data_IF_296067146599
#
_entry.id   IF_296067146599
#
_cell.length_a   1.000
_cell.length_b   1.000
_cell.length_c   1.000
_cell.angle_alpha   90.00
_cell.angle_beta   90.00
_cell.angle_gamma   90.00
#
_symmetry.space_group_name_H-M   'P 1'
#
loop_
_entity.id
_entity.type
_entity.pdbx_description
1 polymer ?
#
# COMPACT_ATOMS: atom_id res chain seq x y z
N UNK A 1 -2.03 7.93 14.05
CA UNK A 1 -3.56 6.68 14.20
C UNK A 1 -4.71 7.26 14.23
N UNK A 2 -5.51 7.86 13.15
CA UNK A 2 -7.29 7.95 13.88
C UNK A 2 -7.19 6.35 14.31
N UNK A 3 -8.12 6.96 15.81
CA UNK A 3 -8.42 5.21 16.62
C UNK A 3 -9.36 4.86 15.54
N UNK A 4 -10.04 4.70 14.64
CA UNK A 4 -10.81 4.06 13.85
C UNK A 4 -10.51 3.20 12.88
N UNK A 5 -8.46 3.72 12.57
CA UNK A 5 -7.91 2.40 12.14
C UNK A 5 -7.05 1.62 12.60
N UNK A 6 -7.16 1.50 13.75
CA UNK A 6 -6.84 0.38 14.89
C UNK A 6 -6.87 -1.14 14.57
N UNK A 7 -8.70 -1.54 14.22
CA UNK A 7 -9.19 -2.36 14.38
C UNK A 7 -8.72 -2.80 12.96
N UNK A 8 -8.98 -2.35 12.03
CA UNK A 8 -7.91 -2.81 10.58
C UNK A 8 -6.64 -3.48 10.68
N UNK A 9 -5.97 -3.08 11.44
CA UNK A 9 -4.21 -2.74 11.53
C UNK A 9 -4.25 -4.40 12.49
N UNK A 10 -5.26 -4.23 13.38
CA UNK A 10 -5.22 -6.04 14.39
C UNK A 10 -5.69 -6.80 13.24
N UNK A 11 -7.40 -7.11 12.73
CA UNK A 11 -7.25 -7.42 11.98
C UNK A 11 -6.69 -7.95 10.49
N UNK A 12 -5.70 -7.05 10.13
CA UNK A 12 -4.90 -7.69 9.16
C UNK A 12 -3.81 -8.55 9.63
N UNK A 13 -3.41 -8.05 10.68
CA UNK A 13 -2.10 -8.56 11.61
C UNK A 13 -2.06 -9.59 11.64
N UNK A 14 -3.36 -10.28 13.10
CA UNK A 14 -3.79 -11.31 13.44
C UNK A 14 -3.72 -12.19 11.83
N UNK A 15 -4.74 -11.92 10.71
CA UNK A 15 -4.92 -12.71 9.40
C UNK A 15 -4.02 -13.16 9.10
N UNK A 16 -2.71 -12.23 8.55
CA UNK A 16 -1.43 -12.10 7.86
C UNK A 16 -0.50 -13.66 8.79
N UNK A 17 -0.72 -12.83 9.94
CA UNK A 17 0.06 -14.28 11.03
C UNK A 17 -0.12 -15.80 11.06
N UNK A 18 -1.56 -15.79 10.82
CA UNK A 18 -2.73 -16.96 10.81
C UNK A 18 -2.41 -17.72 9.24
N UNK A 19 -2.37 -16.75 8.37
CA UNK A 19 -2.67 -17.39 7.42
C UNK A 19 -1.35 -17.95 6.62
N UNK A 20 -0.19 -17.33 7.11
CA UNK A 20 1.20 -17.48 7.24
C UNK A 20 1.43 -18.98 7.67
N UNK A 21 1.52 -19.40 8.71
CA UNK A 21 1.59 -20.55 9.48
C UNK A 21 0.32 -21.89 8.79
N UNK A 22 -1.02 -21.23 8.59
CA UNK A 22 -1.74 -22.41 8.66
C UNK A 22 -2.02 -22.73 6.62
N UNK A 23 -1.56 -21.99 6.37
CA UNK A 23 -1.85 -21.97 4.56
C UNK A 23 -0.88 -23.14 4.34
N UNK A 24 -0.93 -23.86 3.46
CA UNK A 24 0.08 -24.68 2.75
C UNK A 24 -0.67 -25.92 1.67
N UNK A 25 0.33 -26.58 0.82
CA UNK A 25 0.18 -27.06 -0.12
C UNK A 25 -1.61 -26.33 -1.05
N UNK A 26 -2.33 -28.17 -0.90
CA UNK A 26 -3.69 -27.86 -1.73
C UNK A 26 -4.81 -26.32 -1.08
N UNK A 27 -4.36 -26.05 0.28
CA UNK A 27 -4.96 -25.20 1.05
C UNK A 27 -4.56 -23.52 0.10
N UNK A 28 -3.55 -23.35 0.51
CA UNK A 28 -3.08 -22.50 -0.31
C UNK A 28 -3.56 -22.35 -1.54
N UNK A 29 -3.09 -23.03 -2.08
CA UNK A 29 -3.59 -22.78 -3.85
C UNK A 29 -5.41 -22.23 -3.63
N UNK A 30 -6.02 -23.55 -3.14
CA UNK A 30 -7.53 -22.79 -3.58
C UNK A 30 -8.11 -21.28 -2.50
N UNK A 31 -7.09 -20.87 -1.72
CA UNK A 31 -6.76 -20.05 -1.03
C UNK A 31 -6.28 -18.42 -2.00
N UNK A 32 -5.66 -18.66 -2.91
CA UNK A 32 -4.83 -17.77 -3.89
C UNK A 32 -6.32 -17.68 -4.87
N UNK A 33 -6.94 -19.01 -5.21
CA UNK A 33 -7.80 -19.28 -6.43
C UNK A 33 -8.97 -18.33 -5.90
N UNK A 34 -9.39 -18.22 -4.80
CA UNK A 34 -10.65 -17.93 -4.39
C UNK A 34 -10.41 -16.39 -4.15
N UNK A 35 -9.16 -15.19 -3.92
CA UNK A 35 -8.87 -14.13 -3.44
C UNK A 35 -8.70 -13.80 -5.24
N UNK A 36 -7.99 -14.24 -5.81
CA UNK A 36 -8.06 -14.06 -7.67
C UNK A 36 -9.30 -13.80 -7.76
N UNK A 37 -10.08 -14.68 -7.93
CA UNK A 37 -11.42 -14.10 -8.34
C UNK A 37 -12.23 -12.70 -7.73
N UNK A 38 -12.02 -13.12 -6.23
CA UNK A 38 -12.47 -12.33 -6.15
C UNK A 38 -12.01 -10.56 -6.20
N UNK A 39 -10.66 -10.57 -6.51
CA UNK A 39 -10.06 -8.94 -7.03
C UNK A 39 -10.26 -9.20 -8.55
N UNK A 40 -10.68 -10.00 -9.24
CA UNK A 40 -10.95 -9.69 -10.52
C UNK A 40 -12.83 -9.39 -10.41
N UNK A 41 -13.61 -9.75 -10.11
CA UNK A 41 -15.12 -9.50 -9.73
C UNK A 41 -14.72 -7.34 -9.26
N UNK A 42 -14.04 -7.57 -7.94
CA UNK A 42 -13.67 -5.85 -7.97
C UNK A 42 -13.21 -5.11 -8.89
N UNK A 43 -12.23 -5.52 -9.68
CA UNK A 43 -11.74 -5.03 -10.74
C UNK A 43 -12.36 -4.78 -12.00
N UNK A 44 -12.98 -5.75 -12.31
CA UNK A 44 -14.46 -5.62 -13.72
C UNK A 44 -15.40 -4.77 -12.90
N UNK A 45 -15.94 -4.76 -12.01
CA UNK A 45 -17.04 -3.71 -11.22
C UNK A 45 -16.61 -2.17 -11.29
N UNK A 46 -15.18 -1.64 -10.99
CA UNK A 46 -14.37 -0.79 -10.99
C UNK A 46 -13.90 -0.07 -11.55
N UNK A 47 -12.91 -0.70 -12.25
CA UNK A 47 -11.99 -0.09 -13.26
C UNK A 47 -12.57 -0.02 -14.66
N UNK A 48 -13.46 0.70 -15.52
CA UNK A 48 -13.64 0.63 -16.73
C UNK A 48 -12.56 0.23 -17.29
N UNK A 49 -11.10 -0.05 -17.36
CA UNK A 49 -10.20 -0.36 -18.48
C UNK A 49 -10.23 -1.72 -18.25
N UNK A 50 -10.56 -2.34 -17.08
CA UNK A 50 -10.63 -3.68 -17.28
C UNK A 50 -11.60 -4.91 -17.77
N UNK A 51 -12.78 -3.51 -16.94
CA UNK A 51 -14.45 -4.27 -17.96
C UNK A 51 -14.17 -4.21 -19.74
N UNK A 52 -13.55 -3.35 -20.19
CA UNK A 52 -12.91 -2.87 -21.75
C UNK A 52 -12.20 -4.36 -22.05
N UNK A 53 -10.94 -4.61 -21.35
CA UNK A 53 -9.78 -5.60 -21.57
C UNK A 53 -10.01 -6.83 -21.37
N UNK A 54 -10.60 -7.15 -20.53
CA UNK A 54 -11.39 -8.43 -20.46
C UNK A 54 -12.17 -8.95 -21.05
N UNK A 55 -13.68 -8.20 -21.64
CA UNK A 55 -14.59 -8.09 -22.02
C UNK A 55 -15.16 -9.92 -21.87
N UNK A 56 -15.71 -10.25 -22.61
CA UNK A 56 -16.17 -12.03 -22.56
C UNK A 56 -15.05 -12.92 -22.23
N UNK A 57 -13.96 -12.81 -21.78
CA UNK A 57 -13.26 -13.22 -21.44
C UNK A 57 -13.03 -13.19 -19.82
N UNK A 58 -13.34 -12.02 -18.93
CA UNK A 58 -13.56 -12.25 -17.97
C UNK A 58 -14.00 -13.31 -16.93
N UNK A 59 -14.96 -14.18 -17.43
CA UNK A 59 -15.75 -15.12 -16.37
C UNK A 59 -15.13 -16.63 -16.86
N UNK A 60 -13.37 -16.42 -17.72
CA UNK A 60 -12.78 -17.50 -17.63
C UNK A 60 -11.63 -18.10 -16.82
N UNK A 61 -10.61 -18.63 -16.31
CA UNK A 61 -9.80 -19.16 -15.85
C UNK A 61 -8.63 -18.18 -15.75
N UNK A 62 -8.65 -17.47 -14.44
CA UNK A 62 -7.97 -15.83 -13.96
C UNK A 62 -6.68 -15.86 -14.69
N UNK A 63 -6.31 -17.49 -14.54
CA UNK A 63 -4.71 -17.84 -15.46
C UNK A 63 -4.59 -17.10 -16.49
N UNK A 64 -5.37 -17.45 -17.34
CA UNK A 64 -5.25 -16.95 -18.91
C UNK A 64 -5.86 -15.73 -19.27
N UNK A 65 -6.04 -14.94 -18.43
CA UNK A 65 -6.30 -13.11 -19.02
C UNK A 65 -5.09 -12.59 -19.08
N UNK A 66 -5.49 -11.69 -20.08
CA UNK A 66 -4.41 -11.03 -20.42
C UNK A 66 -3.65 -10.64 -19.68
N UNK A 67 -2.39 -9.73 -19.44
CA UNK A 67 -1.20 -9.52 -18.79
C UNK A 67 -1.21 -7.64 -19.30
N UNK A 68 -0.88 -7.17 -18.68
CA UNK A 68 -0.53 -5.41 -18.99
C UNK A 68 0.82 -4.99 -18.99
N UNK A 69 1.12 -4.24 -19.59
CA UNK A 69 2.11 -3.60 -19.30
C UNK A 69 2.15 -2.53 -18.55
N UNK A 70 3.65 -1.35 -18.06
CA UNK A 70 3.06 -0.27 -17.48
C UNK A 70 2.43 0.35 -18.15
N UNK A 71 2.90 0.72 -19.68
CA UNK A 71 2.76 2.07 -20.89
C UNK A 71 1.70 2.22 -20.47
N UNK A 72 0.82 0.72 -21.15
CA UNK A 72 -0.55 0.68 -21.35
C UNK A 72 -1.44 0.98 -19.95
N UNK A 73 -0.93 0.45 -18.70
CA UNK A 73 -1.23 1.53 -17.55
C UNK A 73 -1.96 2.61 -17.52
N UNK A 74 -0.51 3.24 -17.39
CA UNK A 74 -0.43 4.84 -17.35
C UNK A 74 -1.30 5.36 -18.87
N UNK A 75 -1.19 5.45 -19.32
CA UNK A 75 -1.86 5.71 -20.90
C UNK A 75 -3.40 5.25 -20.49
N UNK A 76 -3.84 4.54 -19.73
CA UNK A 76 -4.97 4.76 -19.16
C UNK A 76 -5.36 4.78 -17.74
N UNK A 77 -4.70 5.64 -17.13
CA UNK A 77 -4.34 5.69 -15.81
C UNK A 77 -5.62 5.90 -15.09
N UNK A 78 -6.73 7.27 -15.35
CA UNK A 78 -7.68 7.85 -14.96
C UNK A 78 -9.08 6.63 -15.03
N UNK A 79 -8.90 5.17 -16.36
CA UNK A 79 -9.92 4.30 -16.37
C UNK A 79 -9.39 3.19 -15.46
N UNK A 80 -7.79 3.43 -15.32
CA UNK A 80 -7.79 1.86 -14.75
C UNK A 80 -8.19 2.14 -12.76
N UNK A 81 -8.11 2.77 -12.55
CA UNK A 81 -8.21 3.62 -11.40
C UNK A 81 -9.87 3.72 -11.15
N UNK A 82 -10.29 3.19 -9.39
CA UNK A 82 -11.56 3.48 -9.36
C UNK A 82 -12.08 4.63 -9.04
N UNK A 83 -11.22 5.21 -8.90
CA UNK A 83 -11.79 6.93 -8.51
C UNK A 83 -12.04 7.71 -9.91
N UNK A 84 -11.37 7.47 -11.20
CA UNK A 84 -11.17 8.09 -11.96
C UNK A 84 -10.38 9.34 -11.83
N UNK A 85 -9.09 9.02 -11.28
CA UNK A 85 -7.60 9.96 -10.76
C UNK A 85 -7.51 9.86 -12.08
N UNK A 86 -6.87 11.04 -12.65
CA UNK A 86 -6.13 11.25 -13.55
C UNK A 86 -4.60 11.40 -13.42
N UNK A 87 -3.84 10.74 -14.19
CA UNK A 87 -2.02 10.84 -13.99
C UNK A 87 -1.78 12.00 -13.93
N UNK A 88 -1.96 13.30 -14.06
CA UNK A 88 -1.52 14.74 -13.64
C UNK A 88 -2.12 15.62 -12.45
N UNK A 89 -3.20 14.89 -12.11
CA UNK A 89 -3.56 14.77 -10.32
C UNK A 89 -2.67 13.88 -9.76
N UNK A 90 -2.74 12.40 -9.91
CA UNK A 90 -1.40 11.82 -9.18
C UNK A 90 -0.23 12.38 -9.19
N UNK A 91 0.47 12.75 -10.31
CA UNK A 91 1.69 13.05 -10.16
C UNK A 91 1.73 13.98 -9.56
N UNK A 92 1.12 14.98 -9.39
CA UNK A 92 1.31 17.16 -8.87
C UNK A 92 0.83 15.94 -7.76
N UNK A 93 0.06 15.28 -7.39
CA UNK A 93 -0.26 15.10 -5.53
C UNK A 93 1.00 14.28 -4.98
N UNK A 94 1.84 13.56 -5.91
CA UNK A 94 2.90 12.38 -5.32
C UNK A 94 4.42 13.43 -5.59
N UNK A 95 4.18 14.50 -6.29
CA UNK A 95 5.52 15.06 -6.05
C UNK A 95 5.50 16.10 -5.32
N UNK A 96 4.54 16.45 -4.44
CA UNK A 96 4.21 17.33 -3.57
C UNK A 96 4.51 17.08 -2.53
N UNK A 97 4.80 15.67 -2.52
CA UNK A 97 4.45 14.49 -0.90
C UNK A 97 6.54 14.16 -1.15
N UNK A 98 6.59 14.21 -2.45
CA UNK A 98 8.37 14.32 -2.38
C UNK A 98 9.26 15.43 -1.48
N UNK A 99 8.47 16.82 -2.29
CA UNK A 99 9.27 17.63 -2.41
C UNK A 99 8.71 18.14 -0.47
N UNK A 100 7.91 18.09 -0.24
CA UNK A 100 7.37 19.12 1.32
C UNK A 100 7.58 17.99 2.29
N UNK A 101 8.26 18.68 3.06
CA UNK A 101 8.40 17.84 4.61
C UNK A 101 6.81 17.64 5.36
N UNK A 102 5.96 18.67 4.44
CA UNK A 102 4.60 18.24 5.31
C UNK A 102 3.80 17.34 4.28
N UNK A 103 2.43 16.94 5.35
CA UNK A 103 1.88 16.12 4.83
C UNK A 103 1.03 16.61 3.56
N UNK A 104 1.41 16.67 2.13
CA UNK A 104 1.17 17.04 1.16
C UNK A 104 -0.31 16.86 1.34
N UNK A 105 -1.45 17.52 0.40
CA UNK A 105 -2.80 17.18 0.56
C UNK A 105 -3.25 16.21 -0.22
N UNK A 106 -4.13 15.48 0.24
CA UNK A 106 -4.16 13.93 -0.39
C UNK A 106 -5.35 14.36 -1.04
N UNK A 107 -5.59 13.65 -2.57
CA UNK A 107 -6.47 13.91 -3.09
C UNK A 107 -7.86 13.82 -2.52
N UNK A 108 -8.84 14.01 -3.32
CA UNK A 108 -10.02 14.12 -2.57
C UNK A 108 -10.80 12.96 -3.72
N UNK A 109 -11.08 11.88 -3.43
CA UNK A 109 -12.11 10.93 -4.46
C UNK A 109 -13.38 11.30 -4.43
N UNK A 110 -14.48 11.28 -5.87
CA UNK A 110 -15.61 11.65 -5.64
C UNK A 110 -16.52 11.39 -4.24
N UNK A 111 -15.95 10.26 -4.28
CA UNK A 111 -16.87 9.69 -2.92
C UNK A 111 -16.35 10.08 -1.57
N UNK A 112 -15.89 11.13 -1.59
CA UNK A 112 -15.25 12.13 -0.25
C UNK A 112 -14.15 11.20 0.27
N UNK A 113 -13.35 9.88 0.10
CA UNK A 113 -12.53 9.39 0.61
C UNK A 113 -10.96 9.65 0.21
N UNK A 114 -10.19 10.09 1.37
CA UNK A 114 -8.92 10.47 0.56
C UNK A 114 -7.86 9.25 0.52
N UNK A 115 -7.47 9.79 -0.83
CA UNK A 115 -6.45 9.26 -1.80
C UNK A 115 -5.21 9.65 -1.44
N UNK A 116 -4.02 8.99 -1.38
CA UNK A 116 -2.38 9.44 -0.95
C UNK A 116 -2.26 8.63 -2.52
N UNK A 117 -1.26 9.70 -3.42
CA UNK A 117 -0.79 9.19 -4.41
C UNK A 117 0.90 9.40 -4.42
N UNK A 118 1.42 8.56 -4.80
CA UNK A 118 3.01 7.48 -5.14
C UNK A 118 3.40 7.60 -6.21
N UNK A 119 5.04 7.48 -6.05
CA UNK A 119 6.01 7.04 -7.22
C UNK A 119 6.39 5.79 -6.62
N UNK A 120 6.22 4.83 -8.11
CA UNK A 120 7.19 3.81 -7.80
C UNK A 120 8.64 4.01 -8.37
N UNK A 121 9.75 3.46 -7.86
CA UNK A 121 11.36 3.82 -8.22
C UNK A 121 11.05 2.86 -9.26
N UNK A 122 10.85 3.58 -10.51
CA UNK A 122 10.59 3.04 -12.12
C UNK A 122 12.06 2.51 -12.43
N UNK A 123 12.39 1.43 -12.72
CA UNK A 123 13.54 0.93 -13.83
C UNK A 123 13.66 1.37 -15.20
N UNK A 124 13.09 1.98 -15.39
CA UNK A 124 12.54 2.29 -17.58
C UNK A 124 12.46 4.15 -17.77
N UNK A 125 13.01 4.66 -16.60
CA UNK A 125 13.05 6.04 -17.17
C UNK A 125 11.88 6.87 -16.44
N UNK A 126 10.78 6.42 -16.81
CA UNK A 126 9.25 7.22 -16.95
C UNK A 126 8.83 6.37 -15.38
N UNK A 127 8.47 7.15 -13.99
CA UNK A 127 8.43 6.77 -12.41
C UNK A 127 6.42 6.05 -12.72
N UNK A 128 6.22 5.39 -12.21
CA UNK A 128 4.92 4.34 -12.03
C UNK A 128 4.26 5.08 -11.09
N UNK A 129 2.92 5.16 -11.00
CA UNK A 129 1.78 6.00 -10.07
C UNK A 129 1.48 4.76 -9.51
N UNK A 130 0.78 5.16 -8.02
CA UNK A 130 -0.19 4.23 -7.58
C UNK A 130 -0.90 5.15 -6.18
N UNK A 131 -2.13 4.57 -6.36
CA UNK A 131 -3.19 5.32 -5.02
C UNK A 131 -3.79 4.86 -4.31
N UNK A 132 -3.39 4.95 -2.89
CA UNK A 132 -4.14 4.32 -1.57
C UNK A 132 -4.49 5.06 -0.64
N UNK A 133 -5.94 4.06 -0.43
CA UNK A 133 -6.55 4.67 0.54
C UNK A 133 -6.15 4.96 2.22
N UNK A 134 -6.67 5.95 2.80
CA UNK A 134 -6.48 5.52 4.59
C UNK A 134 -6.69 3.77 4.88
N UNK A 135 -7.70 3.26 4.71
CA UNK A 135 -8.07 2.15 4.97
C UNK A 135 -6.86 0.95 4.23
N UNK A 136 -6.38 0.69 2.79
CA UNK A 136 -5.34 0.26 2.65
C UNK A 136 -4.34 0.39 3.09
N UNK A 137 -3.85 1.70 3.37
CA UNK A 137 -2.42 1.53 3.87
C UNK A 137 -2.26 1.52 5.83
N UNK A 138 -3.94 1.23 6.46
CA UNK A 138 -3.78 0.60 7.45
C UNK A 138 -3.58 -1.13 7.25
N UNK A 139 -4.38 -1.19 6.09
CA UNK A 139 -4.73 -2.99 6.25
C UNK A 139 -2.55 -3.43 5.55
N UNK A 140 -2.14 -2.79 5.08
CA UNK A 140 -0.42 -2.65 4.77
C UNK A 140 0.21 -3.20 5.76
N UNK A 141 -0.28 -2.37 7.09
CA UNK A 141 0.65 -1.68 7.91
C UNK A 141 0.28 -3.04 8.75
N UNK A 142 -0.80 -3.99 9.18
CA UNK A 142 -1.32 -4.94 9.79
C UNK A 142 -0.19 -6.30 9.15
N UNK A 143 -0.41 -6.46 7.75
CA UNK A 143 0.39 -6.84 7.41
C UNK A 143 1.75 -7.10 6.73
N UNK A 144 2.37 -6.24 6.76
CA UNK A 144 3.83 -6.12 6.82
C UNK A 144 4.25 -6.27 8.41
N UNK A 145 3.59 -5.98 9.18
CA UNK A 145 3.97 -6.50 10.93
C UNK A 145 3.86 -7.38 10.92
N UNK A 146 2.70 -7.78 10.77
CA UNK A 146 2.49 -9.58 11.22
C UNK A 146 3.80 -10.26 10.17
N UNK A 147 4.73 -9.48 9.04
CA UNK A 147 5.63 -10.33 8.50
C UNK A 147 7.14 -9.70 9.32
N UNK A 148 7.23 -8.82 9.74
CA UNK A 148 8.00 -8.22 10.78
C UNK A 148 8.30 -8.72 12.17
N UNK A 149 7.34 -8.65 12.87
CA UNK A 149 6.98 -9.00 14.02
C UNK A 149 7.01 -10.54 14.14
N UNK A 150 7.59 -11.52 14.60
CA UNK A 150 6.78 -13.03 14.93
C UNK A 150 6.16 -12.97 15.99
N UNK A 151 6.51 -12.08 17.07
CA UNK A 151 5.58 -11.72 18.37
C UNK A 151 4.57 -10.26 18.43
N UNK A 152 3.67 -10.71 19.24
CA UNK A 152 2.97 -9.56 19.20
C UNK A 152 3.41 -8.40 20.75
N UNK A 153 4.05 -7.68 20.51
CA UNK A 153 4.41 -7.25 21.90
C UNK A 153 3.16 -6.68 22.83
N UNK A 154 2.92 -7.06 23.85
CA UNK A 154 1.92 -6.56 25.15
C UNK A 154 2.27 -4.99 25.27
N UNK A 155 3.15 -4.83 25.18
CA UNK A 155 3.74 -3.71 25.46
C UNK A 155 3.82 -2.01 24.61
N UNK A 156 3.72 -2.52 23.27
CA UNK A 156 3.90 -1.59 22.36
C UNK A 156 4.87 -2.05 21.27
N UNK A 157 5.05 -1.86 20.07
CA UNK A 157 5.84 -2.07 18.98
C UNK A 157 6.80 -0.86 18.90
N UNK A 158 7.95 -0.73 18.68
CA UNK A 158 8.71 0.57 18.45
C UNK A 158 9.58 -0.03 16.51
N UNK A 159 9.31 0.67 15.83
CA UNK A 159 9.95 -0.02 13.96
C UNK A 159 10.46 1.05 13.67
N UNK A 160 12.12 0.94 13.31
CA UNK A 160 12.39 1.89 12.27
C UNK A 160 12.78 1.80 10.88
N UNK A 161 11.97 2.49 10.22
CA UNK A 161 12.05 2.17 8.67
C UNK A 161 12.63 3.24 7.74
N UNK A 162 13.68 2.48 6.98
CA UNK A 162 14.45 3.02 6.67
C UNK A 162 14.06 2.93 5.03
N UNK A 163 13.84 4.33 4.21
CA UNK A 163 13.26 4.08 2.88
C UNK A 163 14.05 5.13 1.97
N UNK A 164 14.02 5.11 0.65
CA UNK A 164 15.14 5.94 -0.36
C UNK A 164 14.83 7.39 -0.19
N UNK A 165 13.50 7.35 -0.01
CA UNK A 165 12.27 9.05 -0.06
C UNK A 165 11.86 8.69 1.04
N UNK A 166 11.59 9.89 1.53
CA UNK A 166 10.27 10.16 2.94
C UNK A 166 8.98 9.92 2.17
N UNK A 167 8.16 8.94 2.16
CA UNK A 167 6.98 9.16 2.14
C UNK A 167 6.12 8.78 3.50
N UNK A 168 5.55 9.83 3.88
CA UNK A 168 4.00 10.16 4.76
C UNK A 168 2.95 9.42 4.79
N UNK A 169 3.02 8.07 3.61
CA UNK A 169 2.72 7.32 3.41
C UNK A 169 1.73 6.36 4.97
N UNK A 170 2.83 6.00 5.16
CA UNK A 170 2.37 4.81 6.97
C UNK A 170 2.99 5.75 8.02
N UNK A 171 2.97 7.27 7.90
CA UNK A 171 2.86 8.14 9.42
C UNK A 171 1.60 7.80 9.96
N UNK A 172 0.72 7.62 9.25
CA UNK A 172 -0.40 8.09 9.71
C UNK A 172 -0.78 6.92 10.99
N UNK A 173 -0.02 5.59 10.76
CA UNK A 173 -0.51 4.20 11.50
C UNK A 173 0.38 4.31 12.76
N UNK A 174 1.11 5.34 13.31
CA UNK A 174 1.10 5.64 14.86
C UNK A 174 0.27 5.49 15.74
N UNK A 175 0.25 4.68 16.97
CA UNK A 175 -0.83 4.43 18.04
C UNK A 175 0.28 4.11 19.12
N UNK A 176 -0.39 4.33 20.57
CA UNK A 176 0.27 3.96 21.70
C UNK A 176 0.52 2.23 21.30
N UNK A 177 0.60 0.99 20.60
CA UNK A 177 0.49 0.22 20.62
C UNK A 177 1.53 -0.27 19.39
N UNK A 178 1.69 0.98 18.78
CA UNK A 178 2.70 0.79 17.20
C UNK A 178 3.13 1.95 17.02
N UNK A 179 4.56 2.49 16.92
CA UNK A 179 5.01 3.72 16.31
C UNK A 179 5.87 3.23 15.38
N UNK A 180 5.84 3.62 14.14
CA UNK A 180 6.66 3.41 13.22
C UNK A 180 7.42 4.33 13.02
N UNK A 181 8.87 4.82 13.00
CA UNK A 181 9.57 6.16 12.54
C UNK A 181 10.34 5.40 11.39
N UNK A 182 10.23 6.65 10.09
CA UNK A 182 10.91 6.95 9.08
C UNK A 182 12.57 7.16 8.76
N UNK A 183 13.19 6.71 8.47
CA UNK A 183 14.14 7.56 8.21
C UNK A 183 14.93 7.46 6.64
N UNK A 184 15.16 8.50 6.27
CA UNK A 184 15.45 8.85 4.99
C UNK A 184 16.48 8.14 4.75
N UNK A 185 17.06 7.48 3.22
CA UNK A 185 18.43 7.32 3.42
C UNK A 185 19.56 8.59 2.70
N UNK A 186 18.61 9.46 2.11
CA UNK A 186 19.04 10.93 2.07
C UNK A 186 19.75 11.75 3.04
N UNK A 187 19.19 11.49 4.58
CA UNK A 187 19.73 11.76 5.63
C UNK A 187 21.22 11.65 6.03
N UNK A 188 21.58 12.96 6.26
CA UNK A 188 22.96 12.56 7.00
C UNK A 188 23.23 11.53 8.18
N UNK A 189 24.75 10.43 8.10
CA UNK A 189 24.39 8.90 8.62
C UNK A 189 24.39 9.48 10.04
N UNK A 190 25.22 10.48 10.41
CA UNK A 190 25.21 10.85 12.24
C UNK A 190 24.01 11.30 12.80
N UNK A 191 22.91 12.13 12.09
CA UNK A 191 21.89 12.32 12.41
C UNK A 191 20.47 11.28 12.80
N UNK A 192 20.92 10.15 11.31
CA UNK A 192 20.23 9.16 11.36
C UNK A 192 20.49 8.22 12.74
N UNK A 193 21.84 7.90 13.15
CA UNK A 193 22.36 7.42 13.89
C UNK A 193 21.82 8.40 15.42
N UNK A 194 22.18 9.02 15.57
CA UNK A 194 21.27 9.78 16.92
C UNK A 194 19.70 9.88 16.83
N UNK A 195 19.12 9.49 15.89
CA UNK A 195 17.78 9.72 16.05
C UNK A 195 17.02 7.94 16.48
N UNK A 196 18.16 7.54 15.82
CA UNK A 196 17.90 6.41 16.02
C UNK A 196 17.72 5.77 17.41
N UNK A 197 18.89 5.63 17.78
CA UNK A 197 19.48 5.88 19.73
C UNK A 197 18.60 6.60 20.50
N UNK A 198 18.16 7.76 19.97
CA UNK A 198 17.02 7.98 20.84
C UNK A 198 15.77 7.45 20.42
N UNK A 199 15.30 7.15 19.75
CA UNK A 199 13.69 6.11 19.18
C UNK A 199 13.88 4.95 19.70
N UNK A 200 14.96 4.38 19.89
CA UNK A 200 15.15 2.42 20.52
C UNK A 200 14.26 1.80 19.89
N UNK A 201 14.00 1.69 18.85
CA UNK A 201 13.37 1.09 18.29
C UNK A 201 13.38 -0.54 18.35
N UNK A 202 12.53 -1.73 18.29
CA UNK A 202 12.89 -2.94 18.78
C UNK A 202 12.76 -3.58 17.27
N UNK A 203 12.08 -3.38 16.47
CA UNK A 203 12.98 -3.62 14.81
C UNK A 203 13.80 -2.74 13.86
#
# INVERSE_FOLDING_TARGET
MKLQQLPTVLHHFCAAHWRWRMLSGHRLVAYQDRRARHMLVHAQRHSPFYRDHWGAQYNTDWRKLPTIDKATMMANFARFNRYGITEGQALSAAHAAEESTALSAPLRAPNGETITAGLSSGTSGERGLFLLTEHEIAMWAGVILARTLHTVPWRGCRVAFFLRAFSKLYAGVNSPLLQLRYFALTQPHAEVVTALNAFRPHI
#
